data_IF_217017928461
#
_entry.id   IF_217017928461
#
_cell.length_a   1.000
_cell.length_b   1.000
_cell.length_c   1.000
_cell.angle_alpha   90.00
_cell.angle_beta   90.00
_cell.angle_gamma   90.00
#
_symmetry.space_group_name_H-M   'P 1'
#
loop_
_entity.id
_entity.type
_entity.pdbx_description
1 polymer ?
#
# COMPACT_ATOMS: atom_id res chain seq x y z
N UNK A 1 45.59 -3.30 -56.94
CA UNK A 1 46.21 -4.63 -56.75
C UNK A 1 44.27 -5.29 -56.49
N UNK A 2 43.76 -5.08 -57.06
CA UNK A 2 42.15 -5.92 -57.53
C UNK A 2 41.83 -7.45 -56.64
N UNK A 3 41.40 -7.61 -56.07
CA UNK A 3 40.88 -9.14 -56.04
C UNK A 3 39.16 -9.43 -56.29
N UNK A 4 39.55 -10.32 -57.14
CA UNK A 4 38.63 -10.50 -57.86
C UNK A 4 37.25 -11.75 -56.64
N UNK A 5 36.19 -11.17 -57.10
CA UNK A 5 34.67 -11.92 -56.60
C UNK A 5 35.35 -13.22 -57.72
N UNK A 6 34.85 -14.62 -56.91
CA UNK A 6 33.79 -15.59 -57.65
C UNK A 6 33.18 -16.72 -56.97
N UNK A 7 32.14 -16.74 -56.69
CA UNK A 7 31.38 -17.96 -55.95
C UNK A 7 31.80 -19.12 -57.10
N UNK A 8 31.33 -20.10 -56.83
CA UNK A 8 29.81 -20.97 -56.30
C UNK A 8 30.57 -22.56 -56.49
N UNK A 9 30.07 -23.69 -55.59
CA UNK A 9 29.26 -24.84 -56.05
C UNK A 9 29.41 -25.31 -54.83
N UNK A 10 28.15 -25.70 -54.23
CA UNK A 10 27.20 -27.10 -53.84
C UNK A 10 27.65 -27.88 -52.93
N UNK A 11 26.60 -27.63 -51.59
CA UNK A 11 27.09 -28.95 -51.12
C UNK A 11 25.52 -29.10 -49.93
N UNK A 12 24.31 -29.11 -50.83
CA UNK A 12 22.81 -29.57 -50.11
C UNK A 12 22.68 -29.19 -48.50
N UNK A 13 20.92 -29.32 -48.39
CA UNK A 13 20.30 -28.69 -47.13
C UNK A 13 20.37 -29.46 -46.20
N UNK A 14 20.96 -29.62 -45.14
CA UNK A 14 20.86 -30.36 -44.08
C UNK A 14 19.55 -29.60 -43.46
N UNK A 15 18.26 -30.17 -43.07
CA UNK A 15 17.35 -29.65 -42.48
C UNK A 15 17.45 -30.15 -40.81
N UNK A 16 17.53 -28.64 -40.53
CA UNK A 16 17.15 -28.98 -39.16
C UNK A 16 15.98 -29.70 -38.19
N UNK A 17 16.37 -30.97 -38.81
CA UNK A 17 15.45 -31.99 -37.83
C UNK A 17 15.41 -31.62 -36.60
N UNK A 18 14.10 -31.76 -35.97
CA UNK A 18 13.80 -31.32 -34.81
C UNK A 18 14.06 -32.81 -33.92
N UNK A 19 15.29 -32.46 -33.43
CA UNK A 19 15.74 -33.32 -31.85
C UNK A 19 14.41 -33.87 -31.11
N UNK A 20 14.35 -34.80 -30.74
CA UNK A 20 13.40 -35.46 -29.48
C UNK A 20 13.85 -34.23 -28.42
N UNK A 21 15.16 -34.24 -28.13
CA UNK A 21 15.40 -33.41 -27.02
C UNK A 21 15.07 -31.83 -27.53
N UNK A 22 14.93 -31.50 -29.02
CA UNK A 22 15.11 -29.97 -29.06
C UNK A 22 13.04 -29.57 -28.85
N UNK A 23 12.31 -30.73 -29.43
CA UNK A 23 10.88 -31.29 -29.21
C UNK A 23 10.92 -31.01 -27.80
N UNK A 24 11.25 -31.90 -26.78
CA UNK A 24 10.89 -31.40 -25.36
C UNK A 24 11.14 -30.30 -24.36
N UNK A 25 12.57 -29.68 -25.13
CA UNK A 25 12.56 -28.71 -24.79
C UNK A 25 12.36 -27.32 -25.11
N UNK A 26 11.61 -27.23 -26.09
CA UNK A 26 10.74 -26.27 -26.45
C UNK A 26 9.52 -26.32 -26.14
N UNK A 27 8.83 -27.64 -25.85
CA UNK A 27 7.39 -28.07 -25.70
C UNK A 27 7.68 -27.82 -24.02
N UNK A 28 8.46 -28.31 -22.96
CA UNK A 28 8.86 -27.84 -21.85
C UNK A 28 8.80 -26.09 -21.47
N UNK A 29 9.15 -25.58 -22.22
CA UNK A 29 9.59 -23.87 -22.18
C UNK A 29 7.78 -23.76 -22.80
N UNK A 30 7.42 -23.88 -23.69
CA UNK A 30 6.27 -23.53 -23.79
C UNK A 30 5.10 -23.77 -23.36
N UNK A 31 4.82 -25.11 -22.75
CA UNK A 31 3.90 -25.45 -22.19
C UNK A 31 4.30 -24.87 -20.53
N UNK A 32 5.43 -24.81 -20.02
CA UNK A 32 6.18 -24.55 -18.62
C UNK A 32 5.31 -22.93 -18.40
N UNK A 33 6.33 -22.38 -19.67
CA UNK A 33 5.91 -20.83 -20.27
C UNK A 33 4.49 -20.19 -19.80
N UNK A 34 3.13 -21.15 -20.62
CA UNK A 34 1.83 -20.87 -20.97
C UNK A 34 1.12 -21.10 -19.41
N UNK A 35 1.91 -21.79 -18.71
CA UNK A 35 1.31 -22.81 -17.34
C UNK A 35 1.55 -21.14 -16.43
N UNK A 36 2.99 -21.17 -16.10
CA UNK A 36 3.37 -20.19 -15.47
C UNK A 36 2.72 -18.46 -15.50
N UNK A 37 2.11 -18.36 -16.74
CA UNK A 37 1.50 -17.31 -16.95
C UNK A 37 0.11 -17.47 -17.44
N UNK A 38 -0.47 -18.42 -16.59
CA UNK A 38 -1.59 -18.73 -16.61
C UNK A 38 -1.88 -18.35 -15.24
N UNK A 39 -0.69 -19.00 -14.74
CA UNK A 39 -1.13 -19.31 -12.72
C UNK A 39 -0.64 -17.62 -12.22
N UNK A 40 0.23 -16.72 -13.15
CA UNK A 40 0.69 -15.47 -12.79
C UNK A 40 -0.48 -14.68 -12.92
N UNK A 41 -1.92 -14.77 -14.24
CA UNK A 41 -2.76 -14.41 -14.52
C UNK A 41 -4.10 -14.59 -13.36
N UNK A 42 -3.82 -16.19 -12.56
CA UNK A 42 -4.67 -16.64 -11.69
C UNK A 42 -5.53 -15.42 -10.74
N UNK A 43 -5.21 -14.41 -10.43
CA UNK A 43 -6.07 -13.78 -9.39
C UNK A 43 -6.61 -13.10 -10.52
N UNK A 44 -6.85 -12.77 -11.48
CA UNK A 44 -7.59 -12.37 -12.21
C UNK A 44 -9.04 -12.99 -12.20
N UNK A 45 -9.13 -14.03 -12.41
CA UNK A 45 -10.28 -14.55 -11.98
C UNK A 45 -11.36 -14.41 -11.43
N UNK A 46 -10.84 -14.45 -9.64
CA UNK A 46 -11.25 -13.69 -8.67
C UNK A 46 -11.99 -12.18 -9.33
N UNK A 47 -11.68 -11.53 -10.14
CA UNK A 47 -12.59 -10.28 -10.42
C UNK A 47 -13.89 -10.03 -11.28
N UNK A 48 -14.42 -11.30 -11.30
CA UNK A 48 -15.50 -11.24 -12.04
C UNK A 48 -17.01 -10.66 -10.91
N UNK A 49 -16.76 -10.29 -9.79
CA UNK A 49 -18.04 -9.54 -9.48
C UNK A 49 -17.59 -8.58 -8.21
N UNK A 50 -18.18 -7.38 -8.51
CA UNK A 50 -19.21 -6.58 -7.62
C UNK A 50 -17.53 -5.41 -7.16
N UNK A 51 -16.56 -5.25 -7.49
CA UNK A 51 -15.75 -4.45 -7.37
C UNK A 51 -14.88 -4.06 -8.31
N UNK A 52 -15.30 -2.67 -8.85
CA UNK A 52 -14.75 -1.99 -9.86
C UNK A 52 -13.31 -1.43 -9.98
N UNK A 53 -12.22 -3.03 -10.56
CA UNK A 53 -11.03 -2.89 -10.76
C UNK A 53 -10.28 -1.82 -11.84
N UNK A 54 -10.11 -0.71 -11.36
CA UNK A 54 -9.38 0.24 -12.52
C UNK A 54 -8.17 -0.07 -12.45
N UNK A 55 -7.25 0.13 -13.68
CA UNK A 55 -5.72 -0.39 -13.62
C UNK A 55 -5.25 1.05 -12.68
N UNK A 56 -5.62 2.03 -12.35
CA UNK A 56 -5.18 3.25 -11.47
C UNK A 56 -5.52 2.36 -10.25
N UNK A 57 -6.29 2.08 -9.94
CA UNK A 57 -6.35 1.55 -8.30
C UNK A 57 -5.78 0.20 -8.65
N UNK A 58 -4.98 -0.26 -8.98
CA UNK A 58 -3.82 -1.19 -9.15
C UNK A 58 -2.57 -0.69 -9.32
N UNK A 59 -2.45 0.10 -10.13
CA UNK A 59 -0.88 0.93 -10.46
C UNK A 59 -0.79 2.01 -9.49
N UNK A 60 -1.65 2.31 -8.29
CA UNK A 60 -1.93 3.34 -7.31
C UNK A 60 -0.56 2.97 -6.57
N UNK A 61 0.52 2.54 -6.51
CA UNK A 61 1.58 2.04 -5.73
C UNK A 61 2.46 3.20 -5.19
N UNK A 62 2.49 4.27 -5.55
CA UNK A 62 3.10 5.70 -5.36
C UNK A 62 2.09 6.41 -4.64
N UNK A 63 2.81 7.50 -3.91
CA UNK A 63 1.73 8.55 -3.05
C UNK A 63 2.27 9.67 -3.66
N UNK A 64 1.76 9.87 -5.13
CA UNK A 64 1.61 11.22 -5.70
C UNK A 64 1.11 12.40 -5.46
N UNK A 65 1.41 13.67 -5.16
CA UNK A 65 0.71 14.72 -4.78
C UNK A 65 -0.08 14.76 -5.80
N UNK A 66 -1.63 15.00 -5.64
CA UNK A 66 -2.25 15.40 -6.87
C UNK A 66 -2.62 16.55 -7.14
N UNK A 67 -2.48 17.19 -8.54
CA UNK A 67 -3.25 18.20 -9.08
C UNK A 67 -3.91 18.48 -8.77
N UNK A 68 -4.94 19.68 -8.79
CA UNK A 68 -6.09 20.15 -8.51
C UNK A 68 -7.23 19.77 -9.01
N UNK A 69 -7.18 19.42 -10.32
CA UNK A 69 -8.11 18.17 -11.74
C UNK A 69 -7.77 17.12 -11.52
N UNK A 70 -6.42 16.28 -11.17
CA UNK A 70 -6.58 15.01 -10.71
C UNK A 70 -7.70 14.85 -9.47
N UNK A 71 -7.69 15.96 -7.87
CA UNK A 71 -8.51 15.47 -6.87
C UNK A 71 -9.56 15.83 -7.52
N UNK A 72 -9.89 16.86 -8.29
CA UNK A 72 -11.56 16.77 -7.85
C UNK A 72 -12.17 15.97 -8.95
N UNK A 73 -11.42 15.39 -9.91
CA UNK A 73 -11.48 13.60 -10.76
C UNK A 73 -11.53 13.00 -10.24
N UNK A 74 -11.27 12.43 -8.46
CA UNK A 74 -11.52 11.47 -7.59
C UNK A 74 -12.29 11.91 -6.84
N UNK A 75 -12.98 12.76 -6.80
CA UNK A 75 -13.62 13.42 -5.28
C UNK A 75 -15.01 13.26 -6.16
N UNK A 76 -15.21 13.81 -8.00
CA UNK A 76 -16.50 13.16 -8.22
C UNK A 76 -16.32 11.67 -8.85
N UNK A 77 -15.58 10.77 -9.00
CA UNK A 77 -15.41 9.67 -8.88
C UNK A 77 -16.14 8.75 -7.73
N UNK A 78 -15.80 9.24 -6.32
CA UNK A 78 -16.20 8.94 -5.05
C UNK A 78 -17.75 9.45 -4.94
N UNK A 79 -17.86 10.36 -5.47
CA UNK A 79 -19.42 10.83 -5.55
C UNK A 79 -20.36 10.41 -6.00
N UNK A 80 -19.72 9.83 -7.37
CA UNK A 80 -20.37 8.57 -8.15
C UNK A 80 -20.52 6.89 -7.63
N UNK A 81 -19.94 6.86 -7.39
CA UNK A 81 -19.47 5.47 -6.07
C UNK A 81 -20.46 5.55 -5.04
N UNK A 82 -21.01 6.03 -4.21
CA UNK A 82 -21.56 6.59 -3.38
C UNK A 82 -22.91 6.79 -3.31
N UNK A 83 -23.64 7.40 -4.84
CA UNK A 83 -24.29 7.74 -5.24
C UNK A 83 -25.20 6.43 -5.76
N UNK A 84 -23.94 5.72 -6.40
CA UNK A 84 -24.61 4.49 -6.79
C UNK A 84 -24.74 3.18 -5.86
N UNK A 85 -24.01 3.63 -4.93
CA UNK A 85 -24.47 2.40 -3.58
C UNK A 85 -25.36 2.17 -2.83
N UNK A 86 -26.18 3.98 -2.62
CA UNK A 86 -27.02 4.61 -1.82
C UNK A 86 -27.78 5.21 -2.64
N UNK A 87 -27.89 5.50 -3.19
CA UNK A 87 -29.17 6.39 -3.69
C UNK A 87 -28.75 8.07 -3.34
N UNK A 88 -27.85 8.21 -2.90
CA UNK A 88 -27.73 9.52 -2.14
C UNK A 88 -26.70 10.28 -2.67
N UNK A 89 -26.78 11.51 -3.52
CA UNK A 89 -25.73 12.22 -3.64
C UNK A 89 -25.01 13.34 -3.00
N UNK A 90 -24.12 12.67 -2.27
CA UNK A 90 -23.13 13.13 -1.42
C UNK A 90 -22.64 14.88 -2.04
N UNK A 91 -22.52 15.80 -0.82
CA UNK A 91 -21.29 16.49 -1.15
C UNK A 91 -20.10 16.76 -0.15
N UNK A 92 -18.84 16.55 -0.91
CA UNK A 92 -17.60 15.88 -0.63
C UNK A 92 -16.88 17.30 -1.08
N UNK A 93 -15.88 17.42 -0.33
CA UNK A 93 -15.33 18.58 -0.36
C UNK A 93 -13.62 17.99 -0.27
N UNK A 94 -12.49 18.79 -0.91
CA UNK A 94 -11.53 18.92 -0.30
C UNK A 94 -11.38 20.27 0.65
N UNK A 95 -11.29 20.26 1.97
CA UNK A 95 -10.96 21.08 2.75
C UNK A 95 -9.32 21.27 2.99
N UNK A 96 -9.07 22.60 2.51
CA UNK A 96 -7.78 23.26 2.11
C UNK A 96 -6.95 23.79 3.46
N UNK A 97 -6.04 24.05 4.22
CA UNK A 97 -5.34 24.76 4.85
C UNK A 97 -5.79 25.91 5.08
N UNK A 98 -5.52 26.70 6.19
CA UNK A 98 -6.18 28.13 6.40
C UNK A 98 -4.49 29.01 6.30
N UNK A 99 -4.91 29.45 5.37
CA UNK A 99 -4.18 30.62 5.03
C UNK A 99 -3.22 31.25 6.15
N UNK A 100 -1.97 31.33 6.66
CA UNK A 100 -1.67 31.94 7.75
C UNK A 100 -2.05 31.40 9.15
N UNK A 101 -2.43 30.36 9.54
CA UNK A 101 -2.78 29.18 10.13
C UNK A 101 -1.96 28.10 10.55
N UNK A 102 -1.41 28.47 11.65
CA UNK A 102 -0.29 26.91 12.27
C UNK A 102 -1.51 25.84 13.00
N UNK A 103 -1.53 24.62 12.75
CA UNK A 103 -2.37 23.82 13.80
C UNK A 103 -1.11 23.43 14.98
N UNK A 104 -0.72 23.24 15.92
CA UNK A 104 -0.06 22.88 16.83
C UNK A 104 -1.07 22.06 18.44
N UNK A 105 -0.36 20.59 18.80
CA UNK A 105 -1.17 19.86 19.43
C UNK A 105 0.20 19.67 20.48
N UNK A 106 -0.40 19.68 21.70
CA UNK A 106 0.62 19.22 22.58
C UNK A 106 0.06 18.22 24.11
N UNK A 107 0.37 17.61 24.20
CA UNK A 107 0.45 16.11 24.85
C UNK A 107 0.93 16.34 26.49
N UNK A 108 0.28 16.09 27.34
CA UNK A 108 0.65 16.23 28.74
C UNK A 108 1.20 14.51 29.17
N UNK A 109 2.39 14.64 29.07
CA UNK A 109 3.07 12.98 29.42
C UNK A 109 2.63 12.80 30.96
N UNK A 110 2.53 13.63 31.61
CA UNK A 110 2.63 13.32 33.22
C UNK A 110 0.75 13.49 33.47
N UNK A 111 -0.04 13.42 32.45
CA UNK A 111 -1.58 13.01 32.93
C UNK A 111 -1.79 11.98 31.62
N UNK A 112 -0.80 11.06 31.09
CA UNK A 112 -1.33 10.28 30.27
C UNK A 112 -1.16 9.05 31.34
N UNK A 113 -2.50 7.86 31.31
CA UNK A 113 -2.24 6.90 31.97
C UNK A 113 -2.29 5.56 31.30
N UNK A 114 -1.35 5.58 29.88
CA UNK A 114 -2.08 4.54 29.27
C UNK A 114 -3.24 3.56 28.90
N UNK A 115 -4.50 4.32 29.23
CA UNK A 115 -5.72 3.85 29.13
C UNK A 115 -6.18 3.82 27.41
N UNK A 116 -5.00 4.27 26.32
CA UNK A 116 -5.20 4.35 25.41
C UNK A 116 -6.55 4.44 24.70
N UNK A 117 -7.69 5.41 25.11
CA UNK A 117 -8.97 5.79 24.58
C UNK A 117 -8.50 6.87 23.46
N UNK A 118 -7.22 7.64 23.75
CA UNK A 118 -6.90 7.60 22.40
C UNK A 118 -6.74 7.34 21.03
N UNK A 119 -6.36 6.27 21.19
CA UNK A 119 -5.92 4.85 20.29
C UNK A 119 -7.64 4.66 19.33
N UNK A 120 -8.54 4.22 20.75
CA UNK A 120 -9.86 4.03 20.11
C UNK A 120 -10.59 5.10 19.31
N UNK A 121 -10.81 6.23 19.98
CA UNK A 121 -10.98 7.25 19.09
C UNK A 121 -10.42 7.78 17.78
N UNK A 122 -8.92 7.59 17.48
CA UNK A 122 -9.07 7.69 16.43
C UNK A 122 -8.97 6.82 15.00
N UNK A 123 -9.10 5.63 15.73
CA UNK A 123 -9.48 4.25 14.84
C UNK A 123 -11.02 4.68 14.80
N UNK A 124 -11.74 4.86 15.49
CA UNK A 124 -13.42 5.82 15.31
C UNK A 124 -13.63 6.53 14.46
N UNK A 125 -12.63 7.67 14.07
CA UNK A 125 -12.96 8.94 14.29
C UNK A 125 -12.76 9.00 12.25
N UNK A 126 -11.37 8.04 12.09
CA UNK A 126 -10.64 8.11 11.16
C UNK A 126 -10.97 6.84 9.96
N UNK A 127 -12.10 5.97 10.74
CA UNK A 127 -12.59 4.93 9.80
C UNK A 127 -11.56 3.84 9.65
N UNK A 128 -10.65 3.92 10.38
CA UNK A 128 -9.53 2.99 10.35
C UNK A 128 -10.04 1.36 10.32
N UNK A 129 -9.23 0.47 9.66
CA UNK A 129 -9.53 -1.17 9.42
C UNK A 129 -9.91 -1.26 10.99
N UNK A 130 -10.32 -2.41 11.77
CA UNK A 130 -10.13 -2.77 12.97
C UNK A 130 -10.12 -3.98 12.91
N UNK A 131 -9.75 -4.79 11.75
CA UNK A 131 -9.38 -6.28 11.17
C UNK A 131 -8.72 -6.25 9.69
N UNK A 132 -7.44 -5.83 9.76
CA UNK A 132 -6.83 -6.04 10.42
C UNK A 132 -6.84 -4.66 11.39
N UNK A 133 -5.99 -4.50 12.53
CA UNK A 133 -5.78 -3.45 13.11
C UNK A 133 -5.45 -2.41 12.95
N UNK A 134 -5.31 -0.85 12.51
CA UNK A 134 -4.63 -0.17 11.98
C UNK A 134 -5.23 1.40 12.98
N UNK A 135 -3.85 1.64 13.40
CA UNK A 135 -3.88 2.51 14.68
C UNK A 135 -2.92 3.92 14.04
N UNK A 136 -3.26 5.10 13.94
CA UNK A 136 -2.15 6.28 13.50
C UNK A 136 -1.54 6.79 14.56
N UNK A 137 -2.16 6.18 15.69
CA UNK A 137 -1.92 7.08 16.68
C UNK A 137 -1.10 5.28 18.10
N UNK A 138 -0.20 5.19 18.43
CA UNK A 138 -0.10 4.13 19.69
C UNK A 138 0.57 5.05 20.84
N UNK A 139 0.30 4.36 22.06
CA UNK A 139 0.83 4.54 23.41
C UNK A 139 1.93 3.78 23.58
N UNK A 140 3.17 3.98 24.15
CA UNK A 140 4.03 3.34 24.98
C UNK A 140 4.22 3.61 26.30
N UNK A 141 4.19 2.29 27.08
CA UNK A 141 4.70 1.85 28.14
C UNK A 141 6.28 2.35 28.41
N UNK A 142 7.26 3.46 29.17
CA UNK A 142 7.79 3.79 28.95
C UNK A 142 8.58 3.37 30.15
N UNK A 143 9.71 3.08 30.50
CA UNK A 143 10.42 3.40 32.11
C UNK A 143 10.53 4.53 32.51
N UNK A 144 10.24 4.58 33.60
CA UNK A 144 10.30 6.23 34.42
C UNK A 144 12.18 6.35 34.41
N UNK A 145 12.65 7.29 34.22
CA UNK A 145 13.86 7.62 34.08
C UNK A 145 14.51 7.26 32.66
N UNK A 146 14.23 6.78 31.70
CA UNK A 146 14.64 6.70 30.09
C UNK A 146 13.53 7.45 29.46
N UNK A 147 14.08 8.37 28.14
CA UNK A 147 13.39 8.49 27.35
C UNK A 147 13.74 7.98 25.71
N UNK A 148 14.15 7.24 26.27
CA UNK A 148 14.61 6.30 24.66
C UNK A 148 13.75 5.33 24.77
N UNK A 149 13.38 5.82 23.19
CA UNK A 149 11.77 5.32 22.97
C UNK A 149 12.09 3.87 22.56
N UNK A 150 13.44 2.96 22.58
CA UNK A 150 13.43 1.47 22.22
C UNK A 150 13.33 0.69 23.42
N UNK A 151 13.42 1.62 24.58
CA UNK A 151 13.16 1.07 25.86
C UNK A 151 11.48 0.75 26.27
N UNK A 152 10.73 1.26 25.35
CA UNK A 152 9.28 1.42 25.54
C UNK A 152 8.30 -0.04 24.79
N UNK A 153 7.42 -0.37 25.57
CA UNK A 153 6.53 -1.51 24.99
C UNK A 153 5.15 -0.67 24.54
N UNK A 154 4.80 -1.54 23.30
CA UNK A 154 3.80 -1.12 22.59
C UNK A 154 2.82 -2.31 23.07
N UNK A 155 3.19 -3.31 23.87
CA UNK A 155 1.94 -4.36 23.77
C UNK A 155 1.51 -4.94 25.16
N UNK A 156 2.11 -3.71 26.08
CA UNK A 156 1.92 -3.75 27.64
C UNK A 156 0.02 -4.29 27.62
N UNK A 157 0.07 -4.51 28.64
CA UNK A 157 -1.42 -5.66 28.59
C UNK A 157 -1.27 -6.01 30.24
N UNK A 158 -1.72 -5.37 31.06
CA UNK A 158 -1.85 -5.22 32.19
C UNK A 158 -3.40 -4.82 33.27
N UNK A 159 -3.25 -5.85 34.16
CA UNK A 159 -4.85 -5.51 34.67
C UNK A 159 -5.43 -3.88 35.18
N UNK A 160 -4.18 -3.29 35.45
CA UNK A 160 -4.31 -1.93 36.14
C UNK A 160 -3.40 -1.33 35.42
N UNK A 161 -3.39 0.21 34.92
CA UNK A 161 -2.82 1.10 34.47
C UNK A 161 -3.13 2.56 35.05
N UNK A 162 -2.16 3.46 35.61
CA UNK A 162 -0.93 3.37 35.36
C UNK A 162 -0.29 2.25 36.27
N UNK A 163 0.71 2.16 35.87
CA UNK A 163 2.22 1.49 36.29
C UNK A 163 2.85 2.25 36.84
N UNK A 164 3.72 2.16 38.44
CA UNK A 164 4.45 2.77 39.23
C UNK A 164 5.88 3.40 38.86
N UNK A 165 6.46 2.24 38.10
CA UNK A 165 7.19 2.15 37.56
C UNK A 165 7.76 3.08 36.29
N UNK A 166 6.33 3.09 35.55
CA UNK A 166 6.65 3.86 34.50
C UNK A 166 5.62 5.19 34.05
N UNK A 167 5.96 5.46 32.71
CA UNK A 167 4.81 7.00 32.28
C UNK A 167 4.75 5.94 30.37
N UNK A 168 3.19 6.99 30.57
CA UNK A 168 3.24 6.48 28.85
C UNK A 168 2.97 7.85 27.89
N UNK A 169 3.18 7.69 27.27
CA UNK A 169 3.84 8.32 25.58
C UNK A 169 2.92 7.94 25.00
N UNK A 170 1.70 8.81 24.33
CA UNK A 170 1.56 8.50 23.05
C UNK A 170 2.11 9.11 21.70
N UNK A 171 2.39 8.19 20.58
CA UNK A 171 3.43 8.51 19.78
C UNK A 171 1.89 8.24 18.26
N UNK A 172 2.35 9.77 17.72
CA UNK A 172 1.93 9.81 16.68
C UNK A 172 2.21 10.49 15.41
N UNK A 173 1.72 10.75 14.43
CA UNK A 173 2.64 11.38 13.22
C UNK A 173 2.63 13.01 14.04
N UNK A 174 4.09 13.61 13.97
CA UNK A 174 4.52 14.83 14.75
C UNK A 174 4.28 15.65 14.14
N UNK A 175 3.36 15.94 12.95
CA UNK A 175 3.76 16.89 11.36
C UNK A 175 4.83 18.18 11.36
N UNK A 176 6.08 17.26 11.21
CA UNK A 176 7.34 17.82 11.67
C UNK A 176 7.32 18.39 10.22
N UNK A 177 7.88 19.82 10.48
CA UNK A 177 8.08 21.25 9.15
C UNK A 177 9.15 20.34 8.09
N UNK A 178 10.05 19.12 8.29
CA UNK A 178 10.88 18.80 7.90
C UNK A 178 11.38 17.55 8.18
#
# INVERSE_FOLDING_TARGET
MRLRVLNDERGGPTGAGMTRRSFLRRGAVATGGLAALAASLSPLRDLTGADSFSLQKFLQKHYKEMSPEEMEAALERIRAEVQRRYDIRPEIRDIKPMDGVEFVYALNLSRCIGCRKCVHACVAENNQSRDPEIQYIRVLEMPRGSIDIEDGDHHYDRPTVPDEGHYYMPIQCHQCAN
#
